data_IF_891706027348
#
_entry.id   IF_891706027348
#
_cell.length_a   1.000
_cell.length_b   1.000
_cell.length_c   1.000
_cell.angle_alpha   90.00
_cell.angle_beta   90.00
_cell.angle_gamma   90.00
#
_symmetry.space_group_name_H-M   'P 1'
#
loop_
_entity.id
_entity.type
_entity.pdbx_description
1 polymer ?
#
# COMPACT_ATOMS: atom_id res chain seq x y z
N UNK A 1 -9.44 6.96 -51.87
CA UNK A 1 -8.66 7.07 -51.16
C UNK A 1 -8.77 7.38 -49.87
N UNK A 2 -9.22 6.90 -48.99
CA UNK A 2 -9.37 7.42 -47.35
C UNK A 2 -9.57 6.09 -46.43
N UNK A 3 -8.26 5.80 -45.86
CA UNK A 3 -7.99 4.56 -44.83
C UNK A 3 -9.11 5.05 -43.55
N UNK A 4 -9.34 4.22 -43.21
CA UNK A 4 -10.21 4.20 -41.58
C UNK A 4 -9.37 3.13 -40.10
N UNK A 5 -8.32 3.24 -40.51
CA UNK A 5 -7.21 2.68 -39.04
C UNK A 5 -8.39 3.52 -37.89
N UNK A 6 -9.02 3.21 -37.20
CA UNK A 6 -9.38 3.90 -35.97
C UNK A 6 -10.15 2.60 -34.97
N UNK A 7 -9.51 1.93 -34.52
CA UNK A 7 -9.27 1.41 -33.00
C UNK A 7 -10.54 1.03 -32.39
N UNK A 8 -9.91 -0.78 -32.62
CA UNK A 8 -10.31 -1.77 -31.42
C UNK A 8 -10.15 -1.21 -29.81
N UNK A 9 -9.82 -0.36 -29.59
CA UNK A 9 -10.35 -0.04 -28.29
C UNK A 9 -11.62 -0.37 -27.51
N UNK A 10 -12.55 -1.47 -27.77
CA UNK A 10 -13.40 -1.49 -26.79
C UNK A 10 -13.47 -0.90 -25.27
N UNK A 11 -14.09 0.16 -25.22
CA UNK A 11 -14.42 0.51 -23.80
C UNK A 11 -14.03 -0.83 -22.84
N UNK A 12 -13.35 -0.94 -21.80
CA UNK A 12 -12.99 -1.39 -21.02
C UNK A 12 -13.73 -0.54 -19.84
N UNK A 13 -15.23 -0.84 -19.83
CA UNK A 13 -15.87 -0.16 -18.87
C UNK A 13 -15.63 -1.55 -17.77
N UNK A 14 -14.53 -1.32 -17.03
CA UNK A 14 -13.73 -1.84 -15.71
C UNK A 14 -14.75 -1.35 -14.88
N UNK A 15 -16.51 -1.85 -15.27
CA UNK A 15 -17.32 -2.08 -13.39
C UNK A 15 -16.21 -2.33 -12.65
N UNK A 16 -15.39 -2.24 -11.63
CA UNK A 16 -14.81 -2.67 -9.99
C UNK A 16 -16.00 -3.47 -9.64
N UNK A 17 -16.55 -3.94 -9.86
CA UNK A 17 -18.04 -4.01 -9.17
C UNK A 17 -18.86 -5.51 -9.26
N UNK A 18 -18.16 -6.12 -10.98
CA UNK A 18 -17.93 -7.42 -11.50
C UNK A 18 -17.28 -8.20 -9.94
N UNK A 19 -18.53 -9.22 -9.69
CA UNK A 19 -17.15 -10.47 -8.85
C UNK A 19 -16.79 -11.52 -9.82
N UNK A 20 -15.14 -11.71 -9.39
CA UNK A 20 -14.55 -12.57 -10.40
C UNK A 20 -15.23 -13.64 -10.76
N UNK A 21 -15.12 -14.43 -12.02
CA UNK A 21 -14.94 -15.08 -12.46
C UNK A 21 -14.35 -16.50 -11.28
N UNK A 22 -14.55 -18.21 -11.67
CA UNK A 22 -14.37 -18.52 -10.68
C UNK A 22 -12.80 -19.36 -10.97
N UNK A 23 -12.26 -19.21 -12.48
CA UNK A 23 -11.33 -18.82 -13.09
C UNK A 23 -10.63 -17.82 -12.91
N UNK A 24 -10.64 -16.48 -12.72
CA UNK A 24 -9.82 -15.52 -11.88
C UNK A 24 -9.80 -15.89 -10.62
N UNK A 25 -10.69 -16.35 -9.85
CA UNK A 25 -10.42 -16.56 -8.37
C UNK A 25 -9.52 -17.72 -8.08
N UNK A 26 -9.22 -18.91 -9.04
CA UNK A 26 -8.11 -19.40 -8.92
C UNK A 26 -6.86 -19.08 -9.36
N UNK A 27 -6.85 -17.50 -10.59
CA UNK A 27 -5.76 -17.29 -10.60
C UNK A 27 -5.18 -16.68 -9.58
N UNK A 28 -6.41 -16.02 -8.42
CA UNK A 28 -5.72 -14.98 -7.47
C UNK A 28 -5.42 -15.78 -6.41
N UNK A 29 -6.18 -17.34 -6.19
CA UNK A 29 -5.66 -18.32 -5.04
C UNK A 29 -3.99 -18.88 -5.50
N UNK A 30 -3.83 -18.85 -6.85
CA UNK A 30 -2.63 -19.25 -7.31
C UNK A 30 -1.05 -18.04 -6.65
N UNK A 31 -2.03 -17.10 -7.45
CA UNK A 31 -1.05 -15.52 -7.32
C UNK A 31 -0.36 -15.50 -5.06
N UNK A 32 -1.51 -16.10 -4.75
CA UNK A 32 -1.43 -16.13 -3.41
C UNK A 32 -0.97 -16.73 -3.01
N UNK A 33 -0.79 -18.00 -2.85
CA UNK A 33 0.05 -19.14 -2.57
C UNK A 33 1.50 -18.69 -2.77
N UNK A 34 1.76 -18.09 -4.29
CA UNK A 34 3.07 -17.64 -4.52
C UNK A 34 3.59 -16.41 -3.92
N UNK A 35 3.33 -16.00 -2.65
CA UNK A 35 3.64 -15.07 -2.32
C UNK A 35 3.75 -13.64 -2.59
N UNK A 36 2.49 -13.54 -3.87
CA UNK A 36 2.91 -11.75 -4.37
C UNK A 36 2.38 -11.20 -3.84
N UNK A 37 1.34 -11.60 -2.81
CA UNK A 37 0.45 -10.80 -1.72
C UNK A 37 1.31 -11.08 -0.10
N UNK A 38 2.63 -10.57 -0.08
CA UNK A 38 3.51 -10.66 1.08
C UNK A 38 2.94 -9.35 1.90
N UNK A 39 1.51 -9.35 2.49
CA UNK A 39 1.44 -8.57 3.31
C UNK A 39 2.94 -8.14 4.68
N UNK A 40 4.05 -7.53 4.13
CA UNK A 40 4.75 -7.50 5.07
C UNK A 40 4.47 -6.83 6.26
N UNK A 41 4.56 -7.16 7.22
CA UNK A 41 3.83 -6.44 8.50
C UNK A 41 4.24 -5.45 8.82
N UNK A 42 3.69 -4.40 9.11
CA UNK A 42 4.30 -2.84 9.22
C UNK A 42 5.13 -2.68 10.31
N UNK A 43 6.47 -2.76 10.53
CA UNK A 43 7.25 -2.56 11.70
C UNK A 43 7.10 -1.79 12.59
N UNK A 44 6.31 -1.63 13.45
CA UNK A 44 6.00 -0.88 14.92
C UNK A 44 6.97 -0.34 15.57
N UNK A 45 7.32 0.79 15.59
CA UNK A 45 8.28 1.27 16.07
C UNK A 45 8.02 2.58 16.98
N UNK A 46 8.86 3.03 17.81
CA UNK A 46 8.61 4.41 18.65
C UNK A 46 9.23 5.63 17.39
N UNK A 47 8.21 6.80 16.90
CA UNK A 47 8.42 8.02 16.34
C UNK A 47 10.18 8.56 16.31
N UNK A 48 10.05 8.90 18.26
CA UNK A 48 11.84 8.98 18.48
C UNK A 48 12.62 8.08 17.85
N UNK A 49 12.34 6.69 17.86
CA UNK A 49 13.60 6.04 17.20
C UNK A 49 13.94 5.56 15.77
N UNK A 50 12.21 6.18 15.35
CA UNK A 50 12.69 6.32 13.83
C UNK A 50 12.78 7.53 13.01
N UNK A 51 13.13 8.69 13.63
CA UNK A 51 13.60 9.80 13.28
C UNK A 51 15.05 9.26 13.90
N UNK A 52 15.37 8.70 14.85
CA UNK A 52 16.83 8.94 15.14
C UNK A 52 17.40 7.72 14.41
N UNK A 53 16.90 6.80 13.94
CA UNK A 53 18.03 6.15 12.70
C UNK A 53 17.64 6.30 11.28
N UNK A 54 16.79 7.34 11.14
CA UNK A 54 16.59 7.61 9.61
C UNK A 54 17.74 8.68 9.83
N UNK A 55 17.76 9.59 10.73
CA UNK A 55 18.81 10.63 11.27
C UNK A 55 20.14 10.78 11.33
N UNK A 56 20.43 8.98 11.52
CA UNK A 56 21.82 8.62 11.13
C UNK A 56 22.21 7.71 10.06
N UNK A 57 21.53 8.33 9.09
CA UNK A 57 22.46 7.63 7.41
C UNK A 57 21.69 9.11 6.89
N UNK A 58 20.87 10.02 6.92
CA UNK A 58 21.32 10.96 6.16
C UNK A 58 21.50 12.08 6.65
N UNK A 59 22.06 13.07 5.62
CA UNK A 59 23.01 14.37 6.01
C UNK A 59 22.06 15.22 6.38
N UNK A 60 20.82 15.17 5.99
CA UNK A 60 19.53 16.62 6.33
C UNK A 60 18.34 16.50 6.91
N UNK A 61 18.03 17.15 7.56
CA UNK A 61 16.48 17.31 8.11
C UNK A 61 15.80 17.43 7.07
N UNK A 62 15.76 17.76 6.32
CA UNK A 62 14.16 17.40 4.59
C UNK A 62 14.69 16.05 4.49
N UNK A 63 15.77 15.43 4.52
CA UNK A 63 15.33 14.40 3.94
C UNK A 63 15.06 12.79 4.87
N UNK A 64 15.39 13.57 6.23
CA UNK A 64 15.16 12.67 6.97
C UNK A 64 13.59 12.59 7.29
N UNK A 65 12.82 13.78 7.40
CA UNK A 65 11.33 13.98 7.02
C UNK A 65 10.65 13.22 6.10
N UNK A 66 11.40 13.45 4.94
CA UNK A 66 10.86 13.37 3.51
C UNK A 66 10.80 11.48 3.78
N UNK A 67 11.92 10.84 3.88
CA UNK A 67 11.81 9.33 4.48
C UNK A 67 11.09 8.53 5.30
N UNK A 68 11.04 9.54 6.18
CA UNK A 68 9.89 9.23 7.65
C UNK A 68 8.86 9.27 7.13
N UNK A 69 7.89 10.23 6.22
CA UNK A 69 7.07 10.53 5.95
C UNK A 69 6.47 9.49 4.94
N UNK A 70 7.72 8.73 3.89
CA UNK A 70 7.56 8.02 2.78
C UNK A 70 7.26 6.72 3.89
N UNK A 71 7.99 6.19 4.40
CA UNK A 71 8.09 4.63 5.70
C UNK A 71 6.31 4.88 6.10
N UNK A 72 5.81 5.70 6.88
CA UNK A 72 4.55 5.81 7.82
C UNK A 72 3.47 5.68 5.85
N UNK A 73 3.45 6.39 5.32
CA UNK A 73 2.28 6.72 3.91
C UNK A 73 2.67 5.60 3.35
N UNK A 74 3.63 4.54 3.18
CA UNK A 74 3.85 3.07 2.43
C UNK A 74 3.43 2.35 3.59
N UNK A 75 2.77 2.35 4.38
CA UNK A 75 2.91 1.29 5.20
C UNK A 75 3.98 0.51 5.73
N UNK A 76 4.83 0.97 5.20
CA UNK A 76 6.23 -0.12 5.50
C UNK A 76 6.55 -0.32 7.14
N UNK A 77 6.45 1.21 7.85
CA UNK A 77 6.13 1.55 9.64
C UNK A 77 4.74 2.17 10.25
N UNK A 78 4.67 1.15 11.30
CA UNK A 78 3.34 1.73 12.14
C UNK A 78 4.00 2.50 13.32
N UNK A 79 3.76 3.44 13.71
CA UNK A 79 3.87 4.42 15.08
C UNK A 79 2.79 3.63 15.93
N UNK A 80 3.89 3.41 17.10
CA UNK A 80 3.78 2.48 18.40
C UNK A 80 2.77 3.62 19.04
N UNK A 81 1.31 3.30 19.13
CA UNK A 81 0.84 4.49 19.78
C UNK A 81 1.21 4.83 20.79
N UNK A 82 1.41 5.98 21.85
CA UNK A 82 1.45 6.81 23.27
C UNK A 82 0.11 6.51 23.63
N UNK A 83 -0.49 5.82 23.88
CA UNK A 83 -2.11 5.75 24.28
C UNK A 83 -3.32 5.16 23.59
N UNK A 84 -4.16 4.30 23.95
CA UNK A 84 -5.30 4.12 23.28
C UNK A 84 -6.83 5.29 22.98
N UNK A 85 -6.41 5.70 22.35
CA UNK A 85 -7.54 6.24 21.98
C UNK A 85 -8.90 5.32 21.79
N UNK A 86 -9.70 5.43 22.93
CA UNK A 86 -10.45 4.19 23.58
C UNK A 86 -11.49 3.83 22.26
N UNK A 87 -11.60 2.85 21.98
CA UNK A 87 -12.40 1.84 21.50
C UNK A 87 -13.99 2.28 22.12
N UNK A 88 -14.54 3.52 22.04
CA UNK A 88 -16.03 3.71 22.69
C UNK A 88 -16.91 2.88 22.18
N UNK A 89 -16.80 1.52 23.09
CA UNK A 89 -18.04 1.00 23.09
C UNK A 89 -19.55 1.60 23.02
N UNK A 90 -20.24 1.79 21.63
CA UNK A 90 -21.09 2.74 21.30
C UNK A 90 -22.31 1.54 22.19
N UNK A 91 -22.92 1.39 22.96
CA UNK A 91 -23.88 0.93 23.75
C UNK A 91 -25.18 1.60 23.94
#
# INVERSE_FOLDING_TARGET
>A
MLQKTSEVFGESHLTWNDHPDPAELAALEDIQREGWFDDEEPVVVRLSDLVEAVSSVSDTEEEVLATVAHMLGSGSVALLGSEQVGSGTLH
#
